data_IF_871328983747
#
_entry.id   IF_871328983747
#
_cell.length_a   1.000
_cell.length_b   1.000
_cell.length_c   1.000
_cell.angle_alpha   90.00
_cell.angle_beta   90.00
_cell.angle_gamma   90.00
#
_symmetry.space_group_name_H-M   'P 1'
#
loop_
_entity.id
_entity.type
_entity.pdbx_description
1 polymer ?
#
# COMPACT_ATOMS: atom_id res chain seq x y z
N UNK A 1 -6.47 33.77 -13.45
CA UNK A 1 -5.56 33.44 -13.05
C UNK A 1 -5.04 32.13 -13.11
N UNK A 2 -3.65 31.59 -13.56
CA UNK A 2 -3.49 30.27 -14.33
C UNK A 2 -2.55 29.43 -12.87
N UNK A 3 -3.17 28.79 -13.18
CA UNK A 3 -2.23 27.57 -11.62
C UNK A 3 -1.01 26.91 -12.38
N UNK A 4 0.02 27.59 -12.03
CA UNK A 4 1.31 26.91 -12.37
C UNK A 4 1.30 25.58 -12.23
N UNK A 5 1.01 24.72 -13.02
CA UNK A 5 1.87 23.20 -13.53
C UNK A 5 3.07 23.28 -12.98
N UNK A 6 3.98 23.26 -12.20
CA UNK A 6 5.60 22.60 -12.10
C UNK A 6 5.54 21.68 -13.06
N UNK A 7 5.84 21.89 -14.64
CA UNK A 7 6.65 20.62 -15.37
C UNK A 7 8.10 20.12 -14.43
N UNK A 8 8.28 18.99 -14.17
CA UNK A 8 9.21 18.29 -14.00
C UNK A 8 9.31 17.79 -15.43
N UNK A 9 9.96 18.79 -16.06
CA UNK A 9 10.52 18.01 -17.60
C UNK A 9 9.29 17.36 -18.77
N UNK A 10 9.17 17.80 -19.82
CA UNK A 10 8.55 17.07 -20.77
C UNK A 10 9.25 15.35 -21.19
N UNK A 11 10.30 14.68 -20.39
CA UNK A 11 11.11 13.88 -20.74
C UNK A 11 10.99 12.46 -19.74
N UNK A 12 9.97 12.69 -18.77
CA UNK A 12 10.15 11.65 -17.73
C UNK A 12 8.74 11.53 -17.36
N UNK A 13 8.34 10.12 -17.55
CA UNK A 13 6.86 9.32 -16.91
C UNK A 13 7.35 8.85 -15.77
N UNK A 14 5.98 9.24 -14.89
CA UNK A 14 5.92 8.14 -13.60
C UNK A 14 5.00 7.67 -13.26
N UNK A 15 5.20 6.18 -13.12
CA UNK A 15 4.24 4.89 -12.81
C UNK A 15 4.70 4.79 -11.58
N UNK A 16 3.24 4.69 -10.89
CA UNK A 16 3.06 4.82 -9.72
C UNK A 16 3.04 2.78 -8.84
N UNK A 17 2.65 1.74 -9.89
CA UNK A 17 2.86 0.42 -9.26
C UNK A 17 2.35 -0.35 -10.23
N UNK A 18 2.90 -1.91 -10.85
CA UNK A 18 2.81 -3.04 -11.55
C UNK A 18 4.11 -2.93 -12.12
N UNK A 19 4.05 -4.58 -13.07
CA UNK A 19 5.16 -4.43 -13.44
C UNK A 19 5.28 -4.23 -14.72
N UNK A 20 6.41 -3.70 -15.20
CA UNK A 20 6.12 -2.70 -16.57
C UNK A 20 7.17 -3.48 -17.51
N UNK A 21 6.67 -3.68 -18.47
CA UNK A 21 7.03 -4.04 -19.45
C UNK A 21 7.74 -3.55 -20.55
N UNK A 22 9.35 -3.34 -20.27
CA UNK A 22 10.23 -2.88 -21.31
C UNK A 22 10.39 -2.73 -22.38
N UNK A 23 9.49 -3.63 -23.10
CA UNK A 23 9.28 -3.76 -24.69
C UNK A 23 8.24 -2.50 -25.68
N UNK A 24 7.02 -2.41 -24.04
CA UNK A 24 6.16 -1.20 -24.23
C UNK A 24 6.50 -0.06 -24.06
N UNK A 25 7.58 0.43 -23.52
CA UNK A 25 7.77 2.04 -23.16
C UNK A 25 8.78 2.46 -24.61
N UNK A 26 8.41 3.85 -24.51
CA UNK A 26 8.56 4.35 -26.17
C UNK A 26 10.21 4.89 -25.83
N UNK A 27 11.43 4.62 -26.21
CA UNK A 27 12.63 4.92 -25.68
C UNK A 27 13.12 6.24 -25.86
N UNK A 28 12.15 6.88 -26.49
CA UNK A 28 12.48 8.26 -26.26
C UNK A 28 12.70 9.07 -25.06
N UNK A 29 11.81 8.48 -24.04
CA UNK A 29 11.73 8.91 -22.57
C UNK A 29 12.36 7.67 -21.88
N UNK A 30 12.50 8.94 -20.45
CA UNK A 30 13.13 8.15 -19.40
C UNK A 30 12.06 7.69 -18.39
N UNK A 31 11.68 6.51 -18.01
CA UNK A 31 10.35 6.30 -17.10
C UNK A 31 11.37 5.70 -15.64
N UNK A 32 10.77 6.92 -14.46
CA UNK A 32 11.25 6.48 -12.94
C UNK A 32 9.77 6.11 -12.67
N UNK A 33 9.75 4.78 -11.82
CA UNK A 33 8.78 4.24 -11.00
C UNK A 33 9.38 4.93 -9.77
N UNK A 34 7.75 5.24 -8.98
CA UNK A 34 7.86 5.89 -7.97
C UNK A 34 6.48 4.99 -7.13
N UNK A 35 6.91 3.62 -6.16
CA UNK A 35 5.70 3.52 -5.40
C UNK A 35 6.17 3.37 -3.95
N UNK A 36 5.15 4.03 -2.95
CA UNK A 36 4.88 4.03 -1.70
C UNK A 36 4.89 2.73 -1.37
N UNK A 37 5.64 2.10 -0.59
CA UNK A 37 5.77 0.72 0.31
C UNK A 37 5.27 0.96 2.08
N UNK A 38 5.02 0.41 2.72
CA UNK A 38 5.36 -0.12 4.38
C UNK A 38 5.92 -1.12 4.54
N UNK A 39 6.68 -0.49 5.92
CA UNK A 39 7.44 -1.86 6.38
C UNK A 39 6.58 -3.07 6.38
N UNK A 40 6.95 -4.42 6.09
CA UNK A 40 6.06 -5.69 6.46
C UNK A 40 6.74 -6.52 7.35
N UNK A 41 6.01 -7.04 8.33
CA UNK A 41 5.66 -8.24 9.15
C UNK A 41 5.07 -9.28 8.72
N UNK A 42 5.39 -10.47 9.20
CA UNK A 42 4.90 -11.74 9.03
C UNK A 42 4.27 -11.64 10.99
N UNK A 43 3.13 -12.88 10.43
CA UNK A 43 2.61 -13.05 12.25
C UNK A 43 3.10 -12.87 13.15
N UNK A 44 4.22 -13.90 13.04
CA UNK A 44 5.05 -13.85 14.44
C UNK A 44 6.31 -13.11 15.14
N UNK A 45 6.80 -12.12 13.50
CA UNK A 45 7.36 -10.60 14.12
C UNK A 45 6.46 -9.70 14.66
N UNK A 46 5.00 -9.47 14.34
CA UNK A 46 4.12 -8.99 14.56
C UNK A 46 3.94 -9.35 16.45
N UNK A 47 3.95 -10.26 16.65
CA UNK A 47 4.30 -10.22 18.21
C UNK A 47 5.14 -10.05 18.84
N UNK A 48 6.27 -10.08 18.34
CA UNK A 48 7.77 -10.12 18.71
C UNK A 48 7.89 -8.16 19.12
N UNK A 49 7.81 -7.64 17.74
CA UNK A 49 8.17 -6.17 17.33
C UNK A 49 6.38 -5.22 17.56
N UNK A 50 6.48 -4.87 19.09
CA UNK A 50 4.87 -4.66 19.81
C UNK A 50 5.11 -2.65 19.68
N UNK A 51 6.46 -2.30 20.27
CA UNK A 51 6.87 -0.70 19.70
C UNK A 51 6.83 -0.39 18.23
N UNK A 52 6.23 1.21 18.34
CA UNK A 52 6.58 1.97 16.76
C UNK A 52 7.95 1.51 16.57
N UNK A 53 9.08 1.74 17.60
CA UNK A 53 10.76 2.01 17.59
C UNK A 53 10.89 0.46 17.31
N UNK A 54 10.35 -0.58 17.40
CA UNK A 54 10.97 -1.75 16.74
C UNK A 54 10.44 -2.44 16.09
N UNK A 55 8.82 -1.74 15.20
CA UNK A 55 8.32 -1.87 13.75
C UNK A 55 8.78 -0.62 12.83
N UNK A 56 10.29 0.02 13.19
CA UNK A 56 10.79 1.31 12.24
C UNK A 56 12.08 0.89 12.34
N UNK A 57 12.63 0.29 13.43
CA UNK A 57 14.48 -0.41 12.98
C UNK A 57 14.89 -1.30 12.77
N UNK A 58 15.99 -1.82 12.10
CA UNK A 58 16.25 -3.19 11.65
C UNK A 58 15.43 -3.94 10.57
N UNK A 59 14.61 -3.40 9.52
CA UNK A 59 13.82 -3.74 8.67
C UNK A 59 14.37 -3.68 7.57
N UNK A 60 14.10 -5.01 6.72
CA UNK A 60 14.42 -5.05 4.87
C UNK A 60 13.68 -5.64 4.61
N UNK A 61 12.26 -5.14 4.59
CA UNK A 61 10.78 -6.26 4.04
C UNK A 61 9.79 -5.00 4.10
N UNK A 62 9.41 -5.27 2.97
CA UNK A 62 8.44 -3.72 2.70
C UNK A 62 7.51 -4.14 1.20
N UNK A 63 6.51 -3.67 1.44
CA UNK A 63 4.90 -4.18 1.30
C UNK A 63 4.19 -3.13 0.36
N UNK A 64 3.77 -3.55 -0.65
CA UNK A 64 2.98 -2.23 -1.29
C UNK A 64 1.48 -3.25 -1.67
N UNK A 65 0.56 -3.03 -2.50
CA UNK A 65 -0.67 -3.57 -2.47
C UNK A 65 -0.76 -2.83 -4.11
N UNK A 66 -1.33 -3.72 -5.32
CA UNK A 66 -1.65 -3.34 -6.12
C UNK A 66 -3.47 -3.97 -6.45
N UNK A 67 -4.74 -3.18 -6.62
CA UNK A 67 -5.62 -3.93 -6.97
C UNK A 67 -5.44 -4.52 -8.57
N UNK A 68 -6.29 -5.43 -8.75
CA UNK A 68 -6.08 -6.10 -10.52
C UNK A 68 -7.72 -6.68 -10.81
N UNK A 69 -8.13 -7.25 -11.81
CA UNK A 69 -9.02 -8.15 -12.06
C UNK A 69 -8.65 -9.25 -12.70
N UNK A 70 -9.45 -10.24 -13.11
CA UNK A 70 -8.55 -11.63 -13.68
C UNK A 70 -8.91 -10.78 -15.29
N UNK A 71 -9.77 -10.00 -15.39
CA UNK A 71 -10.17 -9.18 -16.67
C UNK A 71 -8.81 -8.17 -17.11
N UNK A 72 -7.91 -7.99 -16.50
CA UNK A 72 -6.47 -7.64 -16.39
C UNK A 72 -6.64 -5.78 -16.52
N UNK A 73 -8.23 -5.67 -16.09
CA UNK A 73 -8.22 -3.62 -15.48
C UNK A 73 -7.96 -4.21 -13.81
N UNK A 74 -7.58 -2.56 -13.94
CA UNK A 74 -7.18 -2.31 -11.99
C UNK A 74 -8.00 -2.40 -10.60
N UNK A 75 -9.23 -2.45 -11.28
CA UNK A 75 -10.23 -1.96 -10.49
C UNK A 75 -11.69 -2.75 -11.23
N UNK A 76 -12.70 -3.07 -10.24
CA UNK A 76 -13.76 -4.05 -11.18
C UNK A 76 -15.00 -3.81 -9.73
N UNK A 77 -15.62 -4.80 -9.98
CA UNK A 77 -16.73 -4.63 -9.05
C UNK A 77 -16.52 -5.80 -8.00
N UNK A 78 -16.67 -6.01 -6.71
CA UNK A 78 -16.70 -6.53 -5.14
C UNK A 78 -16.17 -7.77 -6.09
N UNK A 79 -16.70 -8.46 -5.81
CA UNK A 79 -17.15 -10.06 -6.86
C UNK A 79 -15.49 -10.60 -7.77
N UNK A 80 -15.25 -9.47 -8.34
CA UNK A 80 -13.68 -9.81 -8.99
C UNK A 80 -12.91 -8.91 -8.86
N UNK A 81 -12.98 -7.78 -7.85
CA UNK A 81 -11.76 -7.14 -7.14
C UNK A 81 -10.84 -7.92 -6.56
N UNK A 82 -9.19 -8.56 -7.15
CA UNK A 82 -8.31 -9.17 -6.81
C UNK A 82 -7.70 -8.15 -5.81
N UNK A 83 -6.26 -7.93 -5.34
CA UNK A 83 -5.42 -7.67 -4.58
C UNK A 83 -3.71 -8.54 -5.05
N UNK A 84 -2.97 -7.59 -5.34
CA UNK A 84 -1.57 -8.38 -5.70
C UNK A 84 -0.80 -7.70 -4.52
N UNK A 85 -0.09 -8.33 -3.66
CA UNK A 85 0.90 -8.01 -2.16
C UNK A 85 2.31 -8.21 -2.67
N UNK A 86 2.81 -7.14 -3.15
CA UNK A 86 4.06 -7.44 -3.39
C UNK A 86 5.46 -6.90 -2.39
N UNK A 87 6.03 -7.69 -1.82
CA UNK A 87 6.91 -7.78 -0.71
C UNK A 87 8.43 -8.01 -1.34
N UNK A 88 9.06 -6.79 -0.65
CA UNK A 88 10.46 -6.33 -1.36
C UNK A 88 11.19 -6.35 0.06
N UNK A 89 12.44 -7.01 -0.46
CA UNK A 89 13.07 -7.68 0.19
C UNK A 89 14.67 -6.86 -0.17
N UNK A 90 15.15 -5.86 0.69
CA UNK A 90 16.47 -4.92 0.85
C UNK A 90 17.37 -5.90 1.06
N UNK A 91 18.73 -5.81 0.32
CA UNK A 91 20.02 -6.30 0.47
C UNK A 91 20.04 -6.61 1.64
N UNK A 92 20.22 -5.54 2.75
CA UNK A 92 21.19 -4.80 4.22
C UNK A 92 19.57 -4.05 4.62
N UNK A 93 19.29 -4.14 5.93
CA UNK A 93 18.34 -3.13 7.14
C UNK A 93 18.48 -1.95 6.87
N UNK A 94 17.11 -1.01 6.78
CA UNK A 94 17.52 0.28 7.78
C UNK A 94 17.27 -0.30 9.24
N UNK A 95 17.61 1.17 9.75
CA UNK A 95 18.87 2.51 9.40
C UNK A 95 20.20 1.51 8.69
N UNK A 96 20.60 2.05 7.34
CA UNK A 96 21.91 2.05 7.48
C UNK A 96 22.67 3.33 6.77
N UNK A 97 23.86 2.81 6.62
CA UNK A 97 24.76 4.24 6.05
C UNK A 97 24.26 4.93 4.75
N UNK A 98 23.75 4.20 4.06
CA UNK A 98 22.72 4.47 2.50
C UNK A 98 21.51 4.59 3.00
N UNK A 99 20.72 5.54 1.92
CA UNK A 99 19.38 6.03 2.49
C UNK A 99 18.73 5.06 0.99
N UNK A 100 19.50 4.58 0.28
CA UNK A 100 18.55 3.72 -0.55
C UNK A 100 19.47 2.40 -0.70
N UNK A 101 18.75 1.76 -0.89
CA UNK A 101 19.18 -0.26 -0.55
C UNK A 101 19.04 -1.00 -2.06
N UNK A 102 19.62 -1.63 -2.54
CA UNK A 102 18.55 -2.04 -3.37
C UNK A 102 17.96 -3.32 -2.91
N UNK A 103 16.74 -3.15 -3.99
CA UNK A 103 15.98 -4.59 -3.73
C UNK A 103 17.22 -5.88 -4.34
N UNK A 104 17.26 -7.23 -3.16
CA UNK A 104 17.44 -8.13 -3.23
C UNK A 104 16.76 -9.36 -3.94
N UNK A 105 15.51 -9.34 -3.27
CA UNK A 105 14.30 -10.29 -3.83
C UNK A 105 12.82 -9.69 -3.58
N UNK A 106 12.39 -9.95 -4.46
CA UNK A 106 10.58 -9.71 -4.87
C UNK A 106 9.88 -10.92 -4.65
N UNK A 107 8.68 -11.18 -4.11
CA UNK A 107 7.76 -12.10 -3.61
C UNK A 107 6.23 -11.60 -3.80
N UNK A 108 5.45 -12.34 -4.95
CA UNK A 108 4.07 -11.83 -4.38
C UNK A 108 3.01 -12.94 -4.55
N UNK A 109 1.89 -12.11 -3.92
CA UNK A 109 1.25 -12.94 -3.45
C UNK A 109 -0.26 -12.38 -3.80
N UNK A 110 -1.02 -13.40 -4.06
CA UNK A 110 -1.70 -13.02 -4.95
C UNK A 110 -3.42 -13.21 -3.46
N UNK A 111 -4.42 -12.20 -3.44
CA UNK A 111 -5.79 -12.33 -2.83
C UNK A 111 -6.76 -12.36 -3.87
N UNK A 112 -7.65 -13.49 -3.77
CA UNK A 112 -8.88 -13.26 -4.50
C UNK A 112 -9.95 -12.74 -3.64
N UNK A 113 -10.90 -12.54 -4.39
CA UNK A 113 -12.16 -11.50 -3.99
C UNK A 113 -12.06 -11.66 -2.88
N UNK A 114 -12.73 -12.71 -2.17
CA UNK A 114 -13.08 -12.96 -0.66
C UNK A 114 -12.29 -12.90 0.11
N UNK A 115 -10.96 -12.72 -0.15
CA UNK A 115 -9.75 -13.07 0.66
C UNK A 115 -9.05 -11.33 0.82
N UNK A 116 -9.32 -10.55 -0.55
CA UNK A 116 -9.53 -9.10 -0.27
C UNK A 116 -10.50 -8.31 0.59
N UNK A 117 -11.76 -8.87 0.71
CA UNK A 117 -13.11 -8.53 1.82
C UNK A 117 -12.94 -8.88 3.02
N UNK A 118 -12.10 -9.93 3.21
CA UNK A 118 -12.15 -10.14 5.01
C UNK A 118 -10.52 -9.60 5.03
N UNK A 119 -9.70 -9.20 4.26
CA UNK A 119 -8.84 -8.47 4.59
C UNK A 119 -8.82 -7.23 4.91
N UNK A 120 -10.10 -6.48 3.81
CA UNK A 120 -10.20 -4.99 4.18
C UNK A 120 -11.21 -4.90 5.52
N UNK A 121 -12.57 -6.14 6.11
CA UNK A 121 -13.26 -5.73 6.95
C UNK A 121 -12.19 -6.13 8.67
N UNK A 122 -11.21 -6.58 8.30
CA UNK A 122 -9.92 -6.79 9.06
C UNK A 122 -9.61 -6.02 9.45
N UNK A 123 -8.94 -5.18 8.70
CA UNK A 123 -8.47 -3.80 8.47
C UNK A 123 -8.67 -2.69 9.45
N UNK A 124 -10.25 -2.45 9.01
CA UNK A 124 -10.95 -2.10 9.29
C UNK A 124 -11.72 -2.01 11.07
N UNK A 125 -11.89 -3.79 11.21
CA UNK A 125 -12.18 -3.89 12.95
C UNK A 125 -10.84 -3.43 13.46
N UNK A 126 -9.57 -3.48 12.90
CA UNK A 126 -8.46 -3.02 13.97
C UNK A 126 -7.86 -2.27 14.09
N UNK A 127 -8.76 -1.22 13.08
CA UNK A 127 -7.95 0.40 13.14
C UNK A 127 -9.36 0.85 14.38
N UNK A 128 -10.44 0.44 14.18
CA UNK A 128 -11.67 1.30 15.21
C UNK A 128 -11.57 0.38 16.58
N UNK A 129 -10.85 -0.53 16.32
CA UNK A 129 -10.44 -1.22 18.07
C UNK A 129 -9.94 -0.34 18.77
N UNK A 130 -8.68 -0.33 17.59
CA UNK A 130 -7.35 0.96 18.24
C UNK A 130 -7.72 1.85 18.58
N UNK A 131 -8.60 2.57 17.94
CA UNK A 131 -9.05 3.99 18.51
C UNK A 131 -10.18 4.06 19.68
N UNK A 132 -10.82 2.77 19.90
CA UNK A 132 -11.71 3.10 21.20
C UNK A 132 -10.75 2.75 22.64
N UNK A 133 -9.54 1.78 21.99
CA UNK A 133 -9.05 1.30 23.49
C UNK A 133 -7.82 2.42 23.95
N UNK A 134 -7.85 3.75 22.65
CA UNK A 134 -6.97 4.67 23.07
C UNK A 134 -7.44 5.14 24.41
N UNK A 135 -6.11 5.55 25.42
CA UNK A 135 -6.55 6.07 27.07
C UNK A 135 -7.04 7.41 26.74
N UNK A 136 -6.53 8.34 25.46
CA UNK A 136 -7.20 9.71 25.04
C UNK A 136 -7.73 9.30 23.68
N UNK A 137 -9.09 9.41 23.61
CA UNK A 137 -9.85 9.16 22.95
C UNK A 137 -9.86 10.42 21.70
N UNK A 138 -9.62 10.54 19.99
CA UNK A 138 -9.38 11.05 19.27
C UNK A 138 -10.73 10.99 18.74
N UNK A 139 -11.74 12.22 19.04
CA UNK A 139 -13.16 11.67 19.11
C UNK A 139 -13.27 12.29 17.64
N UNK A 140 -12.21 13.38 16.52
CA UNK A 140 -12.64 13.40 15.47
C UNK A 140 -12.21 12.43 14.25
N UNK A 141 -11.14 11.20 14.88
CA UNK A 141 -10.37 10.79 13.97
C UNK A 141 -12.16 9.44 14.19
N UNK A 142 -12.30 8.95 15.30
CA UNK A 142 -13.08 8.15 15.97
C UNK A 142 -14.28 8.02 14.87
N UNK A 143 -14.95 9.67 15.27
CA UNK A 143 -16.38 10.02 14.47
C UNK A 143 -16.21 9.57 12.59
N UNK A 144 -14.60 10.06 12.01
CA UNK A 144 -14.40 9.80 10.58
C UNK A 144 -14.73 8.80 10.18
N UNK A 145 -13.89 8.15 11.13
CA UNK A 145 -13.79 6.30 10.55
C UNK A 145 -14.95 5.45 10.78
N UNK A 146 -15.76 5.74 12.37
CA UNK A 146 -16.60 5.02 12.54
C UNK A 146 -17.96 5.29 11.32
N UNK A 147 -18.15 6.65 10.94
CA UNK A 147 -19.19 7.30 10.01
C UNK A 147 -19.09 6.49 8.53
N UNK A 148 -17.83 6.70 8.20
CA UNK A 148 -17.29 5.75 7.27
C UNK A 148 -17.73 4.04 7.37
N UNK A 149 -17.94 3.64 7.91
CA UNK A 149 -17.92 2.33 7.87
C UNK A 149 -19.73 1.84 8.10
N UNK A 150 -20.82 3.20 9.13
CA UNK A 150 -22.03 2.67 9.14
C UNK A 150 -22.99 3.67 8.50
N UNK A 151 -22.48 4.60 7.68
CA UNK A 151 -23.52 5.60 7.46
C UNK A 151 -22.59 6.31 6.04
N UNK A 152 -22.54 4.78 5.46
CA UNK A 152 -21.63 5.33 3.61
C UNK A 152 -22.85 6.34 3.29
N UNK A 153 -21.94 6.93 1.98
CA UNK A 153 -22.97 8.09 1.31
C UNK A 153 -22.58 7.75 -0.17
N UNK A 154 -20.81 7.15 -0.34
CA UNK A 154 -20.35 7.16 -1.68
C UNK A 154 -19.83 6.30 -2.39
N UNK A 155 -18.90 5.72 -0.86
CA UNK A 155 -18.17 3.59 -1.39
C UNK A 155 -19.95 3.16 -1.47
N UNK A 156 -20.10 1.95 -2.45
CA UNK A 156 -21.33 1.59 -2.55
C UNK A 156 -21.78 0.83 -1.46
N UNK A 157 -23.20 1.42 -1.33
CA UNK A 157 -24.30 0.22 -0.92
C UNK A 157 -24.58 -0.35 -2.26
N UNK A 158 -24.60 -1.59 -2.42
CA UNK A 158 -25.68 -2.13 -3.69
C UNK A 158 -26.41 -3.73 -2.83
#
# INVERSE_FOLDING_TARGET
MHTKKRLLGTFFRVAFYGQVNVKELDPKYAYIQVTYVKPYFNDKELTERKTEFERSHNINRFVFEAPYTLSGKKQGCIEEQCKGRTILTTSNSFSYVKKRIAIHCEQQIHLKPIDVAIDEVKDKTAELQKLCSSVDVDMIQLQLKLQGCVSVQVNEVH
#
